data_IF_196181902211
#
_entry.id   IF_196181902211
#
_cell.length_a   1.000
_cell.length_b   1.000
_cell.length_c   1.000
_cell.angle_alpha   90.00
_cell.angle_beta   90.00
_cell.angle_gamma   90.00
#
_symmetry.space_group_name_H-M   'P 1'
#
loop_
_entity.id
_entity.type
_entity.pdbx_description
1 polymer ?
#
# COMPACT_ATOMS: atom_id res chain seq x y z
N UNK A 1 19.41 -35.40 2.22
CA UNK A 1 18.44 -35.12 1.14
C UNK A 1 17.51 -34.74 1.20
N UNK A 2 16.67 -34.76 2.49
CA UNK A 2 15.76 -34.30 2.89
C UNK A 2 15.11 -33.51 3.50
N UNK A 3 15.51 -32.17 3.27
CA UNK A 3 14.75 -31.08 3.78
C UNK A 3 15.04 -29.81 2.89
N UNK A 4 14.52 -30.25 2.05
CA UNK A 4 14.51 -29.06 0.29
C UNK A 4 12.27 -29.13 -0.05
N UNK A 5 11.58 -29.75 1.08
CA UNK A 5 10.22 -29.78 0.42
C UNK A 5 9.34 -28.89 1.46
N UNK A 6 9.96 -28.55 2.57
CA UNK A 6 8.99 -28.10 3.88
C UNK A 6 9.07 -26.55 3.37
N UNK A 7 9.50 -25.97 2.84
CA UNK A 7 8.90 -24.42 2.32
C UNK A 7 8.66 -23.76 1.80
N UNK A 8 7.11 -24.73 1.50
CA UNK A 8 5.65 -24.25 0.29
C UNK A 8 4.74 -23.65 0.96
N UNK A 9 5.01 -23.23 2.39
CA UNK A 9 3.69 -22.31 2.89
C UNK A 9 4.37 -21.55 3.69
N UNK A 10 5.44 -21.25 3.55
CA UNK A 10 5.78 -19.86 4.56
C UNK A 10 5.95 -18.30 3.00
N UNK A 11 5.23 -17.27 4.16
CA UNK A 11 5.12 -15.97 3.70
C UNK A 11 6.76 -15.56 3.20
N UNK A 12 7.66 -16.28 3.31
CA UNK A 12 9.39 -15.71 3.40
C UNK A 12 9.29 -16.08 1.81
N UNK A 13 8.93 -17.10 1.21
CA UNK A 13 8.46 -17.13 -0.08
C UNK A 13 8.51 -16.08 -1.11
N UNK A 14 7.44 -15.43 -1.10
CA UNK A 14 6.49 -14.44 -1.63
C UNK A 14 7.23 -13.01 -1.16
N UNK A 15 8.14 -13.19 -0.19
CA UNK A 15 8.88 -11.79 0.30
C UNK A 15 9.85 -12.01 -0.68
N UNK A 16 10.95 -12.84 -0.86
CA UNK A 16 11.93 -13.21 -1.62
C UNK A 16 11.96 -13.44 -3.09
N UNK A 17 10.71 -13.50 -3.55
CA UNK A 17 10.23 -13.48 -5.07
C UNK A 17 9.83 -11.99 -5.75
N UNK A 18 9.53 -11.21 -4.48
CA UNK A 18 9.22 -10.05 -4.82
C UNK A 18 10.25 -8.99 -4.57
N UNK A 19 11.79 -9.41 -4.04
CA UNK A 19 12.87 -8.70 -4.35
C UNK A 19 13.60 -9.24 -4.95
N UNK A 20 13.51 -10.57 -5.57
CA UNK A 20 14.15 -10.53 -6.85
C UNK A 20 13.79 -9.89 -7.92
N UNK A 21 11.84 -9.77 -7.91
CA UNK A 21 11.56 -8.49 -9.26
C UNK A 21 11.94 -7.45 -9.06
N UNK A 22 12.17 -6.96 -7.87
CA UNK A 22 12.46 -5.19 -7.90
C UNK A 22 14.21 -5.06 -8.05
N UNK A 23 14.84 -6.55 -7.76
CA UNK A 23 16.41 -6.55 -8.57
C UNK A 23 16.14 -6.31 -9.90
N UNK A 24 15.20 -7.67 -10.98
CA UNK A 24 15.52 -7.66 -12.07
C UNK A 24 14.75 -6.41 -12.25
N UNK A 25 13.51 -5.64 -11.73
CA UNK A 25 13.14 -4.62 -12.68
C UNK A 25 14.33 -3.36 -12.90
N UNK A 26 15.45 -2.83 -11.54
CA UNK A 26 16.38 -1.92 -11.26
C UNK A 26 17.70 -2.31 -12.46
N UNK A 27 17.86 -3.88 -12.83
CA UNK A 27 19.02 -4.29 -13.80
C UNK A 27 18.22 -3.58 -15.24
N UNK A 28 16.70 -4.01 -15.26
CA UNK A 28 16.46 -3.96 -16.84
C UNK A 28 16.02 -2.27 -17.18
N UNK A 29 15.91 -1.17 -15.91
CA UNK A 29 15.90 -0.50 -15.80
C UNK A 29 16.92 0.82 -16.72
N UNK A 30 16.03 1.97 -17.70
CA UNK A 30 16.98 2.56 -18.11
C UNK A 30 16.47 3.98 -18.16
N UNK A 31 15.45 4.27 -17.54
CA UNK A 31 14.79 5.29 -16.92
C UNK A 31 15.31 6.29 -15.82
N UNK A 32 15.92 5.42 -14.58
CA UNK A 32 16.20 5.74 -13.70
C UNK A 32 17.69 6.83 -13.40
N UNK A 33 17.75 7.43 -13.01
CA UNK A 33 19.41 8.59 -12.58
C UNK A 33 19.39 8.97 -11.35
N UNK A 34 20.09 7.57 -10.42
CA UNK A 34 19.40 7.44 -8.91
C UNK A 34 20.74 8.48 -8.63
N UNK A 35 21.08 9.74 -7.91
CA UNK A 35 22.14 10.32 -7.73
C UNK A 35 22.35 10.52 -6.19
N UNK A 36 22.58 9.44 -5.32
CA UNK A 36 22.59 9.35 -4.11
C UNK A 36 24.37 10.37 -3.90
N UNK A 37 24.07 10.69 -2.73
CA UNK A 37 25.41 11.63 -2.42
C UNK A 37 26.62 10.53 -1.49
N UNK A 38 27.92 10.94 -1.19
CA UNK A 38 28.66 10.63 -0.42
C UNK A 38 28.35 10.73 1.23
N UNK A 39 27.53 12.02 1.09
CA UNK A 39 26.66 12.53 2.82
C UNK A 39 25.59 11.09 2.89
N UNK A 40 24.92 11.30 2.17
CA UNK A 40 23.79 9.89 1.96
C UNK A 40 24.37 8.49 2.18
N UNK A 41 25.27 8.32 2.13
CA UNK A 41 25.99 7.24 2.00
C UNK A 41 26.66 6.67 3.39
N UNK A 42 27.43 7.70 3.75
CA UNK A 42 28.12 7.52 5.19
C UNK A 42 26.60 8.02 6.48
N UNK A 43 25.92 8.75 6.12
CA UNK A 43 24.44 8.46 7.26
C UNK A 43 23.96 7.44 7.08
N UNK A 44 23.77 6.75 6.06
CA UNK A 44 22.95 5.19 5.87
C UNK A 44 23.50 4.28 6.62
N UNK A 45 25.23 4.51 6.60
CA UNK A 45 25.75 3.16 7.08
C UNK A 45 25.92 3.77 8.74
N UNK A 46 26.27 5.07 9.06
CA UNK A 46 26.14 5.66 10.54
C UNK A 46 24.74 4.75 11.14
N UNK A 47 23.45 5.12 10.52
CA UNK A 47 22.58 5.01 11.13
C UNK A 47 22.21 3.39 10.99
N UNK A 48 23.22 2.79 10.63
CA UNK A 48 23.11 1.24 10.46
C UNK A 48 21.47 0.55 9.34
N UNK A 49 20.93 1.69 8.42
CA UNK A 49 20.40 1.61 6.90
C UNK A 49 21.09 0.91 6.07
N UNK A 50 22.77 0.92 5.79
CA UNK A 50 23.36 0.58 4.89
C UNK A 50 24.14 -0.66 5.21
N UNK A 51 24.15 -1.91 5.64
CA UNK A 51 25.35 -2.44 5.63
C UNK A 51 26.21 -3.12 5.13
N UNK A 52 27.58 -2.71 4.71
CA UNK A 52 28.69 -3.16 3.65
C UNK A 52 28.57 -5.06 3.67
N UNK A 53 28.54 -5.54 5.61
CA UNK A 53 28.26 -7.11 4.81
C UNK A 53 27.50 -8.21 4.75
N UNK A 54 26.45 -7.23 4.80
CA UNK A 54 25.43 -8.08 4.21
C UNK A 54 25.07 -7.70 2.92
N UNK A 55 24.22 -8.74 2.60
CA UNK A 55 23.07 -8.73 1.27
C UNK A 55 22.19 -9.46 1.30
N UNK A 56 20.70 -8.32 0.54
CA UNK A 56 20.60 -7.62 0.59
C UNK A 56 21.35 -6.09 1.41
N UNK A 57 21.29 -5.05 1.39
CA UNK A 57 22.87 -4.28 1.98
C UNK A 57 21.76 -3.25 2.71
N UNK A 58 20.25 -2.70 2.15
CA UNK A 58 19.62 -1.78 2.90
C UNK A 58 17.88 -2.63 3.63
N UNK A 59 17.96 -4.12 3.80
CA UNK A 59 16.75 -4.70 3.82
C UNK A 59 16.96 -4.81 5.57
N UNK A 60 17.85 -4.90 6.38
CA UNK A 60 17.80 -4.51 7.88
C UNK A 60 17.23 -3.52 8.65
N UNK A 61 16.13 -3.68 9.30
CA UNK A 61 15.83 -2.70 10.60
C UNK A 61 16.15 -2.69 11.75
N UNK A 62 17.49 -1.96 11.64
CA UNK A 62 18.14 -1.96 12.99
C UNK A 62 17.45 -1.34 14.09
N UNK A 63 15.88 -1.54 13.98
CA UNK A 63 14.18 -1.01 15.12
C UNK A 63 14.29 -1.86 15.89
N UNK A 64 14.96 -1.74 17.52
CA UNK A 64 14.84 -3.02 18.28
C UNK A 64 13.50 -2.21 19.07
N UNK A 65 12.93 -1.15 18.73
CA UNK A 65 11.71 -0.68 19.43
C UNK A 65 10.32 -0.45 18.30
N UNK A 66 9.91 -1.31 17.25
CA UNK A 66 9.06 -1.22 16.51
C UNK A 66 7.71 -2.16 17.16
N UNK A 67 7.33 -1.40 18.42
CA UNK A 67 6.70 -2.00 19.07
C UNK A 67 5.33 -1.41 18.65
N UNK A 68 5.03 -0.91 17.77
CA UNK A 68 4.38 0.07 17.22
C UNK A 68 3.41 0.07 15.91
N UNK A 69 3.72 -0.80 15.04
CA UNK A 69 2.84 -0.84 14.16
C UNK A 69 2.00 -2.16 14.18
N UNK A 70 0.86 -2.32 14.52
CA UNK A 70 0.02 -2.94 13.64
C UNK A 70 -0.85 -2.26 12.87
N UNK A 71 -1.12 -2.23 11.61
CA UNK A 71 -2.23 -3.36 10.97
C UNK A 71 -1.09 -4.14 9.76
N UNK A 72 -1.32 -5.00 9.88
CA UNK A 72 -0.30 -6.45 9.19
C UNK A 72 0.79 -6.28 8.43
N UNK A 73 1.55 -6.48 9.97
CA UNK A 73 2.73 -7.46 9.68
C UNK A 73 4.22 -7.18 8.83
N UNK A 74 5.02 -6.04 8.49
CA UNK A 74 5.98 -5.67 7.73
C UNK A 74 7.22 -5.87 8.79
N UNK A 75 7.21 -7.26 9.04
CA UNK A 75 8.13 -8.19 9.91
C UNK A 75 9.57 -7.70 8.77
N UNK A 76 10.31 -7.25 8.90
CA UNK A 76 12.08 -7.81 7.83
C UNK A 76 11.99 -8.72 8.75
N UNK A 77 12.04 -9.76 8.45
CA UNK A 77 12.37 -11.04 8.92
C UNK A 77 13.51 -10.71 7.79
N UNK A 78 15.02 -11.36 8.96
CA UNK A 78 16.34 -11.33 8.64
C UNK A 78 16.64 -12.25 7.42
N UNK A 79 16.97 -11.09 6.25
CA UNK A 79 17.85 -11.86 5.25
C UNK A 79 19.06 -12.36 5.27
N UNK A 80 19.14 -13.46 6.08
CA UNK A 80 20.65 -13.55 5.78
C UNK A 80 21.26 -14.76 4.78
N UNK A 81 22.27 -14.14 4.17
CA UNK A 81 23.41 -14.84 3.61
C UNK A 81 22.58 -15.52 2.28
N UNK A 82 21.40 -15.75 2.16
CA UNK A 82 20.97 -16.80 1.24
C UNK A 82 20.18 -15.91 -0.56
N UNK A 83 20.31 -14.66 -0.15
CA UNK A 83 18.96 -14.03 -1.18
C UNK A 83 20.67 -14.00 -2.34
N UNK A 84 22.03 -13.94 -2.53
CA UNK A 84 22.83 -13.95 -3.18
C UNK A 84 23.13 -15.24 -3.90
N UNK A 85 22.55 -16.20 -3.48
CA UNK A 85 22.36 -17.75 -3.80
C UNK A 85 21.15 -17.95 -4.59
N UNK A 86 20.04 -17.37 -3.95
CA UNK A 86 18.91 -17.42 -5.40
C UNK A 86 18.56 -16.43 -6.46
N UNK A 87 19.66 -15.70 -6.40
CA UNK A 87 19.48 -14.88 -8.05
C UNK A 87 20.75 -15.57 -8.68
N UNK A 88 20.37 -15.62 -9.81
CA UNK A 88 20.78 -16.19 -11.29
C UNK A 88 22.19 -15.69 -11.57
N UNK A 89 23.06 -16.46 -11.98
CA UNK A 89 24.08 -16.03 -12.90
C UNK A 89 24.18 -14.80 -13.38
N UNK A 90 23.23 -14.35 -14.44
CA UNK A 90 23.26 -13.10 -15.25
C UNK A 90 22.61 -12.13 -14.76
N UNK A 91 21.85 -12.35 -13.89
CA UNK A 91 21.51 -11.10 -12.66
C UNK A 91 22.73 -10.80 -11.78
N UNK A 92 23.49 -11.88 -11.14
CA UNK A 92 24.53 -11.39 -10.82
C UNK A 92 25.96 -10.31 -11.76
N UNK A 93 25.69 -11.07 -12.96
CA UNK A 93 26.59 -10.23 -14.10
C UNK A 93 26.50 -9.11 -14.16
N UNK A 94 24.85 -8.60 -14.81
CA UNK A 94 24.80 -7.75 -14.58
C UNK A 94 24.53 -6.70 -13.68
N UNK A 95 24.23 -6.93 -12.22
CA UNK A 95 24.38 -6.33 -11.19
C UNK A 95 26.41 -5.96 -11.03
N UNK A 96 27.35 -6.38 -11.59
CA UNK A 96 28.47 -6.08 -11.27
C UNK A 96 28.81 -5.08 -12.80
N UNK A 97 27.97 -5.47 -13.70
CA UNK A 97 28.63 -4.09 -14.66
C UNK A 97 27.82 -2.81 -14.47
N UNK A 98 26.62 -2.68 -13.97
CA UNK A 98 25.76 -1.63 -13.52
C UNK A 98 27.11 -0.93 -11.89
N UNK A 99 27.42 -1.93 -11.36
CA UNK A 99 28.96 -1.01 -10.21
C UNK A 99 30.26 -0.53 -11.24
N UNK A 100 30.50 -1.53 -12.21
CA UNK A 100 31.51 -1.12 -12.79
C UNK A 100 31.37 0.19 -13.87
N UNK A 101 30.40 0.08 -14.57
CA UNK A 101 29.70 1.11 -14.99
C UNK A 101 29.72 2.48 -13.86
N UNK A 102 28.58 2.71 -13.02
CA UNK A 102 28.84 3.74 -11.88
C UNK A 102 30.37 3.92 -11.35
N UNK A 103 31.52 3.14 -11.22
CA UNK A 103 32.96 3.32 -11.11
C UNK A 103 33.36 4.33 -11.67
N UNK A 104 33.34 3.65 -12.61
CA UNK A 104 34.07 4.42 -14.08
C UNK A 104 33.50 5.75 -14.28
N UNK A 105 32.11 5.93 -14.27
CA UNK A 105 31.34 7.50 -14.18
C UNK A 105 32.33 8.34 -13.00
N UNK A 106 32.20 7.38 -11.64
CA UNK A 106 32.86 8.09 -10.32
C UNK A 106 34.27 9.08 -10.60
N UNK A 107 34.92 7.44 -11.34
CA UNK A 107 36.50 8.14 -11.48
C UNK A 107 36.86 9.17 -12.25
N UNK A 108 35.97 9.19 -13.42
CA UNK A 108 36.17 10.02 -14.40
C UNK A 108 35.63 11.45 -13.88
N UNK A 109 34.26 11.45 -13.04
CA UNK A 109 33.89 13.29 -12.30
C UNK A 109 34.89 13.58 -11.45
N UNK A 110 35.56 12.59 -10.65
CA UNK A 110 36.41 13.10 -9.32
C UNK A 110 37.76 12.32 -9.80
N UNK A 111 37.97 12.85 -9.82
CA UNK A 111 39.83 13.01 -10.01
C UNK A 111 40.75 12.22 -9.17
N UNK A 112 40.30 12.57 -7.90
CA UNK A 112 40.79 12.71 -6.83
C UNK A 112 40.55 12.01 -5.11
N UNK A 113 39.30 11.10 -5.63
CA UNK A 113 38.51 9.72 -4.90
C UNK A 113 39.68 8.43 -4.48
N UNK A 114 39.99 8.02 -3.25
CA UNK A 114 40.23 6.86 -3.01
C UNK A 114 39.92 5.48 -3.63
N UNK A 115 40.33 5.27 -4.62
CA UNK A 115 40.13 3.84 -5.02
C UNK A 115 38.84 2.54 -4.33
N UNK A 116 39.57 2.78 -3.32
CA UNK A 116 38.29 1.85 -2.22
C UNK A 116 36.83 2.30 -1.85
N UNK A 117 37.09 3.87 -1.72
CA UNK A 117 35.45 4.72 -1.12
C UNK A 117 35.09 4.89 -2.32
N UNK A 118 35.50 5.17 -3.83
CA UNK A 118 34.91 5.45 -4.88
C UNK A 118 34.56 3.56 -5.26
N UNK A 119 34.60 2.56 -4.79
CA UNK A 119 34.02 1.18 -5.37
C UNK A 119 32.92 0.76 -4.51
N UNK A 120 33.11 1.21 -2.87
CA UNK A 120 32.12 1.05 -1.95
C UNK A 120 31.16 2.12 -2.72
N UNK A 121 31.12 3.65 -2.81
CA UNK A 121 30.41 4.54 -3.27
C UNK A 121 29.40 3.85 -4.81
N UNK A 122 30.29 3.06 -5.42
CA UNK A 122 29.13 2.74 -6.95
C UNK A 122 28.51 1.65 -6.55
N UNK A 123 29.35 0.58 -5.48
CA UNK A 123 28.08 -0.47 -4.96
C UNK A 123 26.77 0.19 -4.04
N UNK A 124 26.85 1.18 -3.55
CA UNK A 124 25.86 1.88 -2.72
C UNK A 124 25.00 2.37 -3.75
N UNK A 125 25.34 3.04 -4.90
CA UNK A 125 24.53 3.99 -5.56
C UNK A 125 23.81 2.72 -6.95
N UNK A 126 24.57 1.78 -6.48
CA UNK A 126 23.58 -0.07 -7.59
C UNK A 126 22.66 -0.58 -6.13
N UNK A 127 22.98 -0.44 -5.35
CA UNK A 127 22.02 -0.96 -4.53
C UNK A 127 21.27 -0.10 -3.70
N UNK A 128 21.37 0.90 -3.85
CA UNK A 128 20.19 2.09 -3.41
C UNK A 128 19.39 2.08 -4.53
N UNK A 129 19.58 2.02 -5.91
CA UNK A 129 18.83 1.85 -6.94
C UNK A 129 18.12 0.60 -7.51
N UNK A 130 18.44 -0.47 -6.85
CA UNK A 130 18.12 -1.53 -6.68
C UNK A 130 16.33 -1.81 -5.60
N UNK A 131 16.99 -0.91 -4.09
CA UNK A 131 16.14 -0.69 -3.06
C UNK A 131 14.97 0.59 -3.67
N UNK A 132 15.05 1.55 -4.19
CA UNK A 132 14.18 2.45 -4.94
C UNK A 132 13.34 1.63 -5.55
N UNK A 133 13.76 0.68 -6.73
CA UNK A 133 12.68 0.00 -7.29
C UNK A 133 11.57 -1.32 -6.53
N UNK A 134 12.13 -1.23 -5.49
CA UNK A 134 12.10 -2.13 -4.63
C UNK A 134 10.59 -1.48 -3.55
N UNK A 135 10.73 -0.95 -3.65
CA UNK A 135 9.87 0.20 -2.59
C UNK A 135 8.66 0.99 -3.59
N UNK A 136 8.84 0.97 -5.17
CA UNK A 136 8.58 1.70 -5.96
C UNK A 136 7.06 1.24 -5.80
N UNK A 137 6.78 -0.32 -5.60
CA UNK A 137 5.48 -1.07 -5.78
C UNK A 137 4.93 -1.16 -4.57
N UNK A 138 5.54 -0.52 -3.46
CA UNK A 138 5.47 -0.49 -1.85
C UNK A 138 5.41 0.74 -0.96
N UNK A 139 6.17 1.63 -1.83
CA UNK A 139 5.65 2.89 -0.44
C UNK A 139 4.07 3.47 -0.71
N UNK A 140 4.33 4.53 0.24
CA UNK A 140 2.85 5.48 0.52
C UNK A 140 2.22 5.95 -0.99
N UNK A 141 2.97 5.99 -1.70
CA UNK A 141 2.54 6.71 -3.06
C UNK A 141 1.51 5.75 -4.06
N UNK A 142 1.96 4.27 -3.85
CA UNK A 142 0.64 3.26 -4.36
C UNK A 142 -0.19 3.39 -3.53
N UNK A 143 -0.87 4.34 -3.02
CA UNK A 143 -2.38 4.64 -2.39
C UNK A 143 -2.78 5.56 -3.11
N UNK A 144 -1.70 6.71 -3.72
CA UNK A 144 -2.34 7.81 -4.57
C UNK A 144 -2.59 7.44 -6.46
N UNK A 145 -3.83 7.80 -6.62
CA UNK A 145 -4.72 7.34 -7.24
C UNK A 145 -4.01 8.01 -8.87
N UNK A 146 -3.92 9.38 -8.54
CA UNK A 146 -3.40 10.04 -9.55
C UNK A 146 -2.38 11.42 -8.94
N UNK A 147 -1.98 12.40 -9.32
CA UNK A 147 -0.82 13.41 -9.35
C UNK A 147 -1.21 14.10 -8.37
N UNK A 148 -2.53 14.93 -8.55
CA UNK A 148 -3.17 15.79 -6.99
C UNK A 148 -3.23 14.75 -6.15
N UNK A 149 -3.85 13.08 -5.58
CA UNK A 149 -3.80 13.11 -4.11
C UNK A 149 -1.81 12.62 -3.96
N UNK A 150 -1.48 12.16 -5.00
CA UNK A 150 0.15 12.61 -4.59
C UNK A 150 1.13 14.28 -3.83
N UNK A 151 -0.16 15.26 -4.16
CA UNK A 151 0.31 16.27 -4.01
C UNK A 151 -0.22 16.95 -3.20
N UNK A 152 -1.33 16.42 -2.50
CA UNK A 152 -2.20 16.66 -1.19
C UNK A 152 -1.27 15.49 -0.07
N UNK A 153 -0.73 14.31 -0.16
CA UNK A 153 0.10 13.97 0.14
C UNK A 153 1.40 14.24 1.00
N UNK A 154 2.09 14.81 -0.45
CA UNK A 154 3.03 16.09 -0.50
C UNK A 154 3.01 16.82 0.42
N UNK A 155 1.67 17.74 0.38
CA UNK A 155 1.40 18.72 1.62
C UNK A 155 0.67 18.19 3.07
N UNK A 156 0.36 16.77 2.94
CA UNK A 156 0.43 16.63 4.51
C UNK A 156 1.39 16.12 5.33
N UNK A 157 2.15 16.07 4.07
CA UNK A 157 3.42 15.64 4.95
C UNK A 157 4.27 16.80 5.42
N UNK A 158 4.24 18.19 5.41
CA UNK A 158 4.69 19.14 5.03
C UNK A 158 4.44 19.72 5.90
N UNK A 159 3.17 19.70 6.16
CA UNK A 159 2.24 19.81 7.14
C UNK A 159 2.12 19.23 8.72
N UNK A 160 2.48 18.11 8.89
CA UNK A 160 3.13 17.29 9.99
C UNK A 160 4.11 17.78 10.08
N UNK A 161 5.66 18.39 9.72
CA UNK A 161 6.66 18.11 9.94
C UNK A 161 7.15 19.68 10.56
N UNK A 162 5.87 20.62 9.75
CA UNK A 162 5.98 21.88 11.09
C UNK A 162 4.95 21.82 12.26
N UNK A 163 4.29 21.18 12.36
CA UNK A 163 3.58 20.47 13.63
C UNK A 163 5.15 20.10 14.29
N UNK A 164 5.65 19.21 13.97
CA UNK A 164 6.82 18.41 14.92
C UNK A 164 7.82 19.50 15.00
N UNK A 165 8.04 20.35 14.38
CA UNK A 165 8.93 21.74 14.58
C UNK A 165 8.51 22.57 15.32
N UNK A 166 7.10 22.77 15.95
CA UNK A 166 6.65 23.49 16.81
C UNK A 166 6.08 24.97 15.98
N UNK A 167 6.19 24.97 14.89
CA UNK A 167 5.78 26.28 13.81
C UNK A 167 4.15 26.16 14.02
N UNK A 168 4.08 27.66 13.02
CA UNK A 168 2.80 28.01 13.96
C UNK A 168 1.94 27.65 12.42
N UNK A 169 0.93 26.60 12.75
CA UNK A 169 0.32 26.07 11.62
C UNK A 169 -0.61 27.67 11.16
N UNK A 170 -0.40 28.33 10.07
CA UNK A 170 -1.14 29.15 9.09
C UNK A 170 -2.83 28.40 8.44
N UNK A 171 -3.84 29.03 9.14
CA UNK A 171 -4.87 28.48 8.70
C UNK A 171 -5.29 29.09 7.22
N UNK A 172 -4.69 30.03 6.43
CA UNK A 172 -4.87 30.63 5.46
C UNK A 172 -3.95 30.15 4.19
N UNK A 173 -2.83 30.05 4.58
CA UNK A 173 -1.65 29.23 3.73
C UNK A 173 -2.30 27.94 2.99
N UNK A 174 -2.31 28.12 2.11
CA UNK A 174 -2.67 26.91 1.22
C UNK A 174 -1.18 26.09 1.23
N UNK A 175 -0.21 26.59 1.72
CA UNK A 175 1.41 25.60 1.77
C UNK A 175 1.96 25.97 2.93
N UNK A 176 2.78 25.11 3.87
CA UNK A 176 3.18 25.30 5.19
C UNK A 176 4.92 26.05 4.87
N UNK A 177 5.43 26.78 6.09
CA UNK A 177 6.09 28.15 5.92
C UNK A 177 7.67 26.65 5.28
N UNK A 178 8.29 27.21 4.40
CA UNK A 178 9.38 26.84 3.56
C UNK A 178 9.69 25.48 2.97
N UNK A 179 8.11 25.09 2.44
CA UNK A 179 7.88 24.51 1.42
C UNK A 179 8.44 23.99 0.72
N UNK A 180 9.32 23.26 -0.70
CA UNK A 180 9.60 23.40 -1.44
C UNK A 180 8.41 21.85 -2.48
N UNK A 181 7.78 23.24 -3.29
CA UNK A 181 6.77 22.07 -4.46
C UNK A 181 7.10 20.61 -4.67
N UNK A 182 8.44 20.76 -4.66
CA UNK A 182 9.40 19.58 -5.70
C UNK A 182 9.42 18.75 -4.45
N UNK A 183 9.83 19.32 -3.43
CA UNK A 183 10.67 18.48 -2.13
C UNK A 183 9.58 17.63 -1.29
N UNK A 184 10.18 16.46 -0.53
CA UNK A 184 9.57 16.12 0.42
C UNK A 184 10.19 16.64 2.02
N UNK A 185 9.47 16.33 3.26
CA UNK A 185 10.08 17.01 4.41
C UNK A 185 11.27 15.59 4.63
N UNK A 186 12.23 16.20 4.95
CA UNK A 186 13.45 14.84 5.67
C UNK A 186 13.78 13.88 5.38
N UNK A 187 13.90 14.25 3.82
CA UNK A 187 14.28 13.34 2.67
C UNK A 187 15.69 13.68 1.96
N UNK A 188 16.64 13.27 3.21
CA UNK A 188 17.74 13.66 2.70
C UNK A 188 18.66 12.58 1.47
N UNK A 189 18.38 12.48 1.29
CA UNK A 189 17.99 10.66 0.60
C UNK A 189 17.99 11.10 -1.14
N UNK A 190 16.85 11.70 -1.15
CA UNK A 190 15.99 12.01 -2.58
C UNK A 190 15.59 10.40 -2.32
N UNK A 191 14.08 9.99 -1.44
CA UNK A 191 14.17 8.64 -1.88
C UNK A 191 12.67 8.58 -2.11
N UNK A 192 11.91 9.78 -1.56
CA UNK A 192 10.35 10.12 -2.23
C UNK A 192 10.44 10.94 -3.38
N UNK A 193 11.32 11.73 -4.23
CA UNK A 193 11.54 12.38 -5.11
C UNK A 193 11.37 10.96 -6.52
N UNK A 194 12.55 10.41 -6.11
CA UNK A 194 12.77 9.34 -6.68
C UNK A 194 11.52 8.20 -6.97
N UNK A 195 10.98 7.42 -5.93
CA UNK A 195 9.83 6.79 -5.47
C UNK A 195 8.48 7.58 -6.78
N UNK A 196 8.57 8.95 -6.33
CA UNK A 196 7.59 9.47 -7.83
C UNK A 196 7.84 9.48 -8.55
N UNK A 197 8.81 9.63 -9.21
CA UNK A 197 9.36 9.70 -10.67
C UNK A 197 8.87 8.29 -10.98
N UNK A 198 8.94 7.17 -10.61
CA UNK A 198 9.09 5.83 -10.59
C UNK A 198 7.10 5.38 -10.77
N UNK A 199 6.78 6.35 -10.03
CA UNK A 199 5.27 6.25 -9.72
C UNK A 199 4.94 6.60 -11.18
N UNK A 200 5.14 8.00 -11.12
CA UNK A 200 4.78 8.75 -12.74
C UNK A 200 5.31 8.15 -14.08
N UNK A 201 6.34 7.12 -14.15
CA UNK A 201 6.66 6.13 -15.30
C UNK A 201 5.36 5.47 -15.48
N UNK A 202 5.32 4.63 -14.02
CA UNK A 202 4.11 3.68 -14.32
C UNK A 202 2.93 3.91 -13.80
N UNK A 203 2.30 5.48 -14.80
CA UNK A 203 0.83 6.22 -14.52
C UNK A 203 -0.22 5.17 -15.14
N UNK A 204 0.27 4.92 -16.67
CA UNK A 204 -0.88 4.14 -17.58
C UNK A 204 -0.81 3.04 -17.15
N UNK A 205 -0.58 1.70 -16.64
CA UNK A 205 -0.14 0.19 -16.15
C UNK A 205 -1.13 0.84 -14.75
N UNK A 206 -1.03 1.94 -13.87
CA UNK A 206 -1.82 2.48 -12.78
C UNK A 206 -3.51 2.29 -13.04
N UNK A 207 -3.63 3.07 -14.25
CA UNK A 207 -4.62 3.53 -14.48
C UNK A 207 -5.43 2.65 -14.76
N UNK A 208 -4.73 0.99 -15.90
CA UNK A 208 -5.10 0.08 -16.08
C UNK A 208 -6.00 -0.71 -15.24
N UNK A 209 -5.05 -0.50 -14.12
CA UNK A 209 -5.10 -1.56 -12.61
C UNK A 209 -6.24 -0.98 -11.96
N UNK A 210 -6.25 0.26 -11.76
CA UNK A 210 -7.49 1.04 -11.38
C UNK A 210 -8.75 0.62 -11.59
N UNK A 211 -9.10 0.94 -13.38
CA UNK A 211 -9.90 0.61 -13.41
C UNK A 211 -10.12 -1.15 -14.06
N UNK A 212 -9.72 -1.73 -13.38
CA UNK A 212 -9.98 -3.21 -13.29
C UNK A 212 -10.93 -3.36 -12.44
N UNK A 213 -9.90 -2.37 -11.35
CA UNK A 213 -10.44 -3.27 -9.28
C UNK A 213 -11.95 -2.36 -9.43
N UNK A 214 -12.09 -0.89 -10.25
CA UNK A 214 -13.21 -0.65 -10.08
C UNK A 214 -14.32 -1.28 -10.77
N UNK A 215 -14.03 -1.66 -12.00
CA UNK A 215 -15.02 -2.96 -12.31
C UNK A 215 -15.28 -4.25 -11.38
N UNK A 216 -14.27 -4.83 -10.94
CA UNK A 216 -14.52 -5.75 -9.53
C UNK A 216 -15.60 -5.15 -8.83
N UNK A 217 -15.01 -3.82 -8.40
CA UNK A 217 -15.86 -2.90 -7.09
C UNK A 217 -17.69 -3.15 -7.44
N UNK A 218 -17.75 -2.51 -8.87
CA UNK A 218 -19.05 -2.42 -9.24
C UNK A 218 -20.37 -3.31 -9.90
N UNK A 219 -19.02 -4.88 -9.27
CA UNK A 219 -19.74 -6.02 -9.39
C UNK A 219 -19.94 -6.54 -8.05
N UNK A 220 -19.54 -6.62 -7.15
CA UNK A 220 -19.20 -6.47 -5.72
C UNK A 220 -20.72 -5.78 -5.16
N UNK A 221 -20.75 -4.61 -5.47
CA UNK A 221 -21.54 -3.32 -5.31
C UNK A 221 -23.06 -3.90 -5.48
N UNK A 222 -23.20 -4.27 -6.77
CA UNK A 222 -24.20 -4.85 -7.59
C UNK A 222 -24.76 -6.04 -6.65
N UNK A 223 -23.75 -6.51 -6.64
CA UNK A 223 -24.24 -8.26 -5.70
C UNK A 223 -24.91 -7.85 -4.64
N UNK A 224 -24.37 -6.70 -3.56
CA UNK A 224 -24.38 -6.49 -2.56
C UNK A 224 -25.66 -6.11 -2.31
N UNK A 225 -26.23 -5.05 -3.48
CA UNK A 225 -27.70 -4.44 -3.17
C UNK A 225 -28.29 -5.15 -4.17
N UNK A 226 -28.51 -6.05 -4.89
CA UNK A 226 -29.83 -7.45 -5.13
C UNK A 226 -29.76 -8.07 -3.35
N UNK A 227 -28.40 -9.02 -2.90
CA UNK A 227 -28.87 -9.50 -1.89
C UNK A 227 -29.07 -8.59 -0.72
N UNK A 228 -29.17 -7.06 -0.62
CA UNK A 228 -30.37 -6.31 0.44
C UNK A 228 -31.79 -6.24 0.09
N UNK A 229 -31.62 -6.42 -1.54
CA UNK A 229 -33.16 -5.88 -1.76
C UNK A 229 -33.86 -7.36 -1.66
N UNK A 230 -33.40 -8.69 -1.78
CA UNK A 230 -33.81 -9.97 -1.20
C UNK A 230 -34.12 -10.46 -0.14
N UNK A 231 -32.87 -9.72 0.55
CA UNK A 231 -33.58 -9.63 2.24
C UNK A 231 -34.57 -9.27 2.58
N UNK A 232 -34.12 -7.87 2.15
CA UNK A 232 -36.09 -7.05 2.57
C UNK A 232 -37.04 -7.68 2.12
N UNK A 233 -37.25 -7.90 0.65
CA UNK A 233 -38.25 -9.02 0.20
C UNK A 233 -38.55 -10.11 1.12
N UNK A 234 -37.70 -10.65 1.22
CA UNK A 234 -37.73 -11.88 2.59
C UNK A 234 -38.45 -11.63 3.75
N UNK A 235 -37.83 -10.12 4.26
CA UNK A 235 -38.74 -9.95 5.44
C UNK A 235 -40.03 -9.58 5.50
N UNK A 236 -40.26 -8.60 4.22
CA UNK A 236 -41.69 -8.31 4.15
C UNK A 236 -42.90 -9.50 3.88
N UNK A 237 -41.87 -10.42 3.15
CA UNK A 237 -42.79 -11.98 3.20
C UNK A 237 -43.05 -12.56 4.37
N UNK A 238 -42.04 -12.60 5.13
CA UNK A 238 -42.33 -12.88 6.80
C UNK A 238 -43.26 -12.10 7.20
N UNK A 239 -43.08 -10.79 6.95
CA UNK A 239 -44.35 -10.08 7.60
C UNK A 239 -46.04 -10.14 7.21
N UNK A 240 -46.16 -10.67 5.92
CA UNK A 240 -47.44 -10.35 5.48
C UNK A 240 -47.73 -12.06 5.39
N UNK A 241 -48.98 -12.58 5.77
CA UNK A 241 -49.40 -13.92 5.74
C UNK A 241 -50.72 -13.52 4.46
N UNK A 242 -50.80 -14.61 3.72
CA UNK A 242 -52.01 -14.54 3.15
C UNK A 242 -53.02 -15.55 3.18
N UNK A 243 -53.93 -15.02 3.67
CA UNK A 243 -55.08 -16.18 4.26
C UNK A 243 -55.74 -15.92 2.57
N UNK A 244 -56.47 -17.36 2.58
CA UNK A 244 -57.88 -17.61 1.48
C UNK A 244 -58.93 -18.18 2.15
N UNK A 245 -59.96 -17.67 1.80
CA UNK A 245 -61.35 -17.95 2.08
C UNK A 245 -61.66 -18.82 1.11
N UNK A 246 -62.53 -20.34 1.87
CA UNK A 246 -63.12 -20.95 1.14
C UNK A 246 -64.56 -21.29 1.68
N UNK A 247 -65.91 -21.33 1.18
CA UNK A 247 -67.06 -21.51 1.57
C UNK A 247 -67.21 -22.45 0.59
N UNK A 248 -67.85 -23.74 1.55
CA UNK A 248 -68.37 -24.74 0.37
C UNK A 248 -67.51 -25.53 -0.20
N UNK A 249 -66.22 -25.35 -0.66
CA UNK A 249 -65.39 -25.83 -1.76
C UNK A 249 -64.90 -24.61 -2.59
N UNK A 250 -65.36 -23.72 -2.81
CA UNK A 250 -65.44 -22.35 -3.33
C UNK A 250 -63.85 -21.16 -2.79
N UNK A 251 -63.14 -20.81 -3.73
CA UNK A 251 -62.28 -19.69 -2.87
C UNK A 251 -63.53 -18.47 -3.17
N UNK A 252 -63.55 -17.56 -1.96
CA UNK A 252 -64.32 -16.79 -1.80
C UNK A 252 -63.56 -15.17 -1.69
N UNK A 253 -62.63 -15.40 -0.41
CA UNK A 253 -61.54 -14.66 -0.64
C UNK A 253 -60.11 -14.49 -0.48
N UNK A 254 -59.38 -13.59 -0.86
CA UNK A 254 -57.77 -13.62 -0.59
C UNK A 254 -57.43 -12.22 -0.36
N UNK A 255 -56.72 -12.42 1.13
CA UNK A 255 -56.32 -11.56 1.62
C UNK A 255 -55.06 -11.51 2.39
N UNK A 256 -54.20 -10.14 1.83
CA UNK A 256 -52.81 -10.06 2.69
C UNK A 256 -52.92 -8.97 4.23
N UNK A 257 -52.33 -9.88 5.12
CA UNK A 257 -52.26 -9.24 6.15
C UNK A 257 -50.86 -9.28 7.07
N UNK A 258 -50.60 -7.84 7.41
CA UNK A 258 -49.37 -7.53 7.81
C UNK A 258 -49.62 -8.90 9.37
N UNK A 259 -48.36 -9.25 9.50
CA UNK A 259 -47.91 -9.73 10.63
C UNK A 259 -47.66 -9.03 11.82
N UNK A 260 -48.22 -8.42 12.96
CA UNK A 260 -47.90 -7.32 13.51
C UNK A 260 -47.03 -8.23 14.62
N UNK A 261 -45.55 -7.59 14.93
CA UNK A 261 -45.13 -7.86 16.06
C UNK A 261 -45.76 -7.52 17.71
N UNK A 262 -45.30 -8.70 18.66
CA UNK A 262 -45.85 -8.07 19.55
C UNK A 262 -46.31 -7.00 20.71
N UNK A 263 -44.85 -5.71 20.33
CA UNK A 263 -45.28 -4.08 20.38
C UNK A 263 -45.52 -3.60 19.86
N UNK A 264 -45.87 -4.05 18.29
CA UNK A 264 -47.31 -3.36 17.57
C UNK A 264 -48.69 -4.02 17.78
N UNK A 265 -48.42 -4.60 18.72
CA UNK A 265 -49.92 -5.79 19.41
C UNK A 265 -50.21 -4.34 20.37
N UNK A 266 -49.29 -4.72 21.64
CA UNK A 266 -49.80 -3.88 22.38
C UNK A 266 -50.05 -2.62 22.40
N UNK A 267 -49.14 -1.87 21.65
CA UNK A 267 -49.26 0.33 20.71
C UNK A 267 -50.76 0.05 20.75
N UNK A 268 -51.12 -0.98 19.41
CA UNK A 268 -52.57 -1.12 18.59
C UNK A 268 -53.41 -1.21 19.82
N UNK A 269 -53.39 -2.03 20.97
CA UNK A 269 -54.35 -2.34 22.20
C UNK A 269 -54.44 -0.81 22.76
N UNK A 270 -53.34 -0.43 23.37
CA UNK A 270 -53.59 1.05 24.36
C UNK A 270 -54.43 2.05 23.00
N UNK A 271 -54.06 2.42 21.92
CA UNK A 271 -54.45 3.18 21.03
C UNK A 271 -55.95 2.75 20.86
N UNK A 272 -56.43 1.57 20.69
CA UNK A 272 -57.96 1.11 20.53
C UNK A 272 -58.60 1.46 22.15
N UNK A 273 -58.17 1.15 22.92
CA UNK A 273 -58.35 1.62 24.51
C UNK A 273 -58.23 3.09 24.39
N UNK A 274 -57.73 3.83 24.00
CA UNK A 274 -57.74 5.58 24.00
C UNK A 274 -58.57 5.88 22.74
N UNK A 275 -59.36 5.30 22.08
CA UNK A 275 -60.32 5.77 20.92
C UNK A 275 -61.88 6.14 21.72
N UNK A 276 -62.07 7.43 21.41
CA UNK A 276 -63.61 7.57 22.57
C UNK A 276 -64.79 6.72 21.37
N UNK A 277 -65.33 5.85 22.41
CA UNK A 277 -66.17 4.98 21.85
C UNK A 277 -67.14 6.44 21.23
N UNK A 278 -67.69 6.58 20.14
CA UNK A 278 -69.35 7.48 20.06
C UNK A 278 -69.99 6.32 19.92
N UNK A 279 -70.80 6.98 21.08
CA UNK A 279 -72.18 6.80 20.97
C UNK A 279 -72.76 7.74 20.41
#
# INVERSE_FOLDING_TARGET
MTEMQNLKGSDTGEVIQKLIQGLKEALECKLCRPSPTFASMAGDIKNGHYITSHYPPFFRTNDPNDKGIAIGETTARLFHSWYWEMITHEMREQYYQHVEQALNRLLDETKDIDPEVALLFAHYQTDFHIRQHHFSGRGILNFCRDADDMQQLRHWKWRLHDIDQGKPIDQNNTWPYGCNHTAWPGDENSEMPHAALLWKGNVTMRQKHLNKIRAEWAIITDERRKYREMVLRKQKAKDTITVRLYCRGELKDTRQLKRLTPVEVAYLAEKALQSPVGI
#
